data_IF_449968891915
#
_entry.id   IF_449968891915
#
_cell.length_a   1.000
_cell.length_b   1.000
_cell.length_c   1.000
_cell.angle_alpha   90.00
_cell.angle_beta   90.00
_cell.angle_gamma   90.00
#
_symmetry.space_group_name_H-M   'P 1'
#
loop_
_entity.id
_entity.type
_entity.pdbx_description
1 polymer ?
#
# COMPACT_ATOMS: atom_id res chain seq x y z
N UNK A 1 10.91 17.51 10.86
CA UNK A 1 10.75 16.73 10.41
C UNK A 1 10.66 16.28 10.21
N UNK A 2 10.60 15.98 9.58
CA UNK A 2 9.79 15.39 8.35
C UNK A 2 9.29 14.55 8.90
N UNK A 3 7.53 13.71 9.01
CA UNK A 3 7.46 13.28 9.22
C UNK A 3 7.73 12.31 8.27
N UNK A 4 8.07 11.20 8.22
CA UNK A 4 7.93 10.29 7.56
C UNK A 4 7.02 9.07 7.33
N UNK A 5 6.24 9.70 7.30
CA UNK A 5 5.10 9.08 6.78
C UNK A 5 5.14 8.26 5.46
N UNK A 6 4.54 7.48 4.82
CA UNK A 6 4.77 6.87 3.64
C UNK A 6 3.49 6.05 3.09
N UNK A 7 3.42 7.41 2.42
CA UNK A 7 2.02 7.12 1.62
C UNK A 7 1.59 6.35 0.28
N UNK A 8 0.78 5.44 -0.17
CA UNK A 8 0.95 4.49 -1.30
C UNK A 8 -0.14 5.05 -1.85
N UNK A 9 -0.64 5.27 -2.87
CA UNK A 9 -2.01 5.57 -3.56
C UNK A 9 -2.37 4.42 -4.34
N UNK A 10 -2.89 3.89 -4.48
CA UNK A 10 -3.60 2.36 -5.12
C UNK A 10 -4.67 2.81 -6.36
N UNK A 11 -4.72 2.40 -7.53
CA UNK A 11 -5.53 2.42 -8.30
C UNK A 11 -6.44 1.21 -8.62
N UNK A 12 -7.56 1.66 -8.25
CA UNK A 12 -8.41 0.14 -8.73
C UNK A 12 -9.64 0.01 -6.78
N UNK A 13 -8.71 0.67 -6.49
CA UNK A 13 -9.43 0.50 -4.98
C UNK A 13 -10.83 1.07 -4.64
N UNK A 14 -11.79 0.64 -4.96
CA UNK A 14 -13.19 1.22 -5.31
C UNK A 14 -14.30 0.41 -3.67
N UNK A 15 -13.69 0.15 -3.04
CA UNK A 15 -14.30 -1.32 -2.29
C UNK A 15 -14.41 -1.33 -0.70
N UNK A 16 -14.91 -1.47 -0.21
CA UNK A 16 -14.65 -2.01 1.17
C UNK A 16 -13.70 -3.12 1.31
N UNK A 17 -14.05 -3.48 0.41
CA UNK A 17 -13.68 -4.90 0.61
C UNK A 17 -12.30 -4.92 0.10
N UNK A 18 -11.81 -4.31 -0.81
CA UNK A 18 -10.15 -3.52 -1.09
C UNK A 18 -9.59 -3.64 -0.02
N UNK A 19 -10.03 -2.59 0.87
CA UNK A 19 -9.25 -2.06 1.97
C UNK A 19 -8.62 -3.61 2.94
N UNK A 20 -9.77 -4.44 2.95
CA UNK A 20 -9.23 -5.34 3.62
C UNK A 20 -8.35 -6.15 2.73
N UNK A 21 -8.44 -6.67 1.52
CA UNK A 21 -7.70 -7.26 0.75
C UNK A 21 -5.75 -6.74 0.72
N UNK A 22 -6.23 -5.64 0.79
CA UNK A 22 -4.97 -4.87 0.73
C UNK A 22 -4.14 -4.83 2.10
N UNK A 23 -4.86 -5.10 3.14
CA UNK A 23 -4.65 -4.81 4.93
C UNK A 23 -4.00 -5.99 5.07
N UNK A 24 -4.71 -7.25 4.27
CA UNK A 24 -3.69 -8.83 4.32
C UNK A 24 -2.78 -9.05 3.68
N UNK A 25 -2.57 -8.31 2.24
CA UNK A 25 -1.67 -8.37 1.94
C UNK A 25 -0.47 -7.59 2.27
N UNK A 26 -0.61 -6.64 2.89
CA UNK A 26 0.33 -5.77 3.88
C UNK A 26 0.79 -6.39 4.65
N UNK A 27 0.35 -7.21 5.51
CA UNK A 27 0.91 -8.36 6.93
C UNK A 27 1.19 -9.08 5.77
N UNK A 28 1.25 -9.69 5.37
CA UNK A 28 2.22 -10.57 4.97
C UNK A 28 3.17 -10.60 4.44
N UNK A 29 3.45 -9.47 4.15
CA UNK A 29 4.48 -8.88 3.56
C UNK A 29 4.99 -7.83 4.49
N UNK A 30 4.53 -8.74 6.17
CA UNK A 30 5.28 -8.02 6.79
C UNK A 30 5.21 -6.30 7.55
N UNK A 31 4.63 -5.53 6.79
CA UNK A 31 4.11 -4.58 6.92
C UNK A 31 3.13 -4.06 7.63
N UNK A 32 3.38 -2.48 8.53
CA UNK A 32 2.11 -2.32 9.75
C UNK A 32 1.58 -1.18 8.80
N UNK A 33 0.54 -1.07 8.08
CA UNK A 33 -0.08 0.29 7.68
C UNK A 33 -1.04 0.97 8.74
N UNK A 34 -0.23 2.35 8.90
CA UNK A 34 -1.00 3.09 10.14
C UNK A 34 -2.38 3.37 9.75
N UNK A 35 -2.85 3.36 8.06
CA UNK A 35 -3.97 3.41 7.70
C UNK A 35 -4.65 3.27 6.41
N UNK A 36 -5.52 3.13 6.36
CA UNK A 36 -6.24 1.86 4.96
C UNK A 36 -7.32 2.92 4.49
N UNK A 37 -7.22 3.73 3.28
CA UNK A 37 -8.76 4.18 3.07
C UNK A 37 -8.48 3.97 1.53
N UNK A 38 -9.80 4.11 0.67
CA UNK A 38 -10.18 3.67 -0.61
C UNK A 38 -9.09 4.52 -1.40
N UNK A 39 -8.16 3.95 -1.89
CA UNK A 39 -6.98 4.43 -2.74
C UNK A 39 -5.68 5.28 -2.15
N UNK A 40 -5.78 4.44 -0.73
CA UNK A 40 -4.83 5.45 -0.18
C UNK A 40 -4.14 4.47 1.05
N UNK A 41 -2.60 4.23 1.05
CA UNK A 41 -2.43 3.49 2.15
C UNK A 41 -1.39 4.20 3.50
N UNK A 42 -1.39 4.36 3.95
CA UNK A 42 -0.43 5.25 5.03
C UNK A 42 0.33 4.13 5.73
N UNK A 43 1.83 4.23 5.55
CA UNK A 43 2.85 3.13 6.18
C UNK A 43 3.70 4.16 7.12
N UNK A 44 4.04 3.59 8.40
CA UNK A 44 4.76 4.14 9.11
C UNK A 44 6.49 3.89 9.03
N UNK A 45 6.51 2.94 7.98
CA UNK A 45 7.66 2.08 8.36
C UNK A 45 8.49 2.77 6.26
N UNK A 46 9.57 2.86 6.97
CA UNK A 46 10.17 3.66 5.76
C UNK A 46 10.23 2.40 4.50
N UNK A 47 9.73 2.72 3.31
CA UNK A 47 10.13 1.78 2.14
C UNK A 47 11.16 1.93 1.65
N UNK A 48 11.77 0.84 1.51
CA UNK A 48 12.99 0.76 0.46
C UNK A 48 12.42 0.30 -0.59
N UNK A 49 13.23 0.43 -1.65
CA UNK A 49 12.95 0.13 -3.26
C UNK A 49 12.12 -0.89 -3.67
N UNK A 50 13.26 -1.98 -3.08
CA UNK A 50 12.79 -3.40 -3.16
C UNK A 50 11.40 -3.31 -2.31
N UNK A 51 10.61 -3.24 -1.15
CA UNK A 51 9.99 -3.08 -1.03
C UNK A 51 8.82 -2.48 -1.59
N UNK A 52 8.65 -1.17 -1.96
CA UNK A 52 7.84 -0.37 -3.13
C UNK A 52 7.70 -1.82 -4.24
N UNK A 53 8.77 -2.81 -4.91
CA UNK A 53 8.70 -3.35 -6.17
C UNK A 53 7.56 -4.72 -5.25
N UNK A 54 7.82 -5.41 -4.09
CA UNK A 54 7.07 -6.09 -3.56
C UNK A 54 5.99 -5.90 -3.32
N UNK A 55 5.44 -4.69 -3.32
CA UNK A 55 3.75 -4.31 -2.81
C UNK A 55 3.61 -3.96 -4.39
N UNK A 56 4.32 -3.41 -4.98
CA UNK A 56 3.30 -3.05 -6.63
C UNK A 56 3.02 -4.66 -7.28
N UNK A 57 3.93 -5.87 -7.05
CA UNK A 57 3.58 -6.65 -7.69
C UNK A 57 2.61 -7.40 -6.48
N UNK A 58 2.40 -7.54 -5.82
CA UNK A 58 1.65 -8.14 -4.76
C UNK A 58 0.38 -7.42 -5.22
N UNK A 59 -0.16 -6.14 -5.35
CA UNK A 59 -1.47 -5.26 -6.23
C UNK A 59 -1.84 -5.48 -7.66
N UNK A 60 -0.60 -5.59 -8.04
CA UNK A 60 -0.85 -6.10 -9.43
C UNK A 60 -1.64 -7.36 -9.28
N UNK A 61 -1.06 -8.29 -9.10
CA UNK A 61 -1.76 -9.37 -8.87
C UNK A 61 -2.93 -10.17 -8.07
N UNK A 62 -3.66 -8.76 -7.48
CA UNK A 62 -4.90 -8.61 -7.12
C UNK A 62 -5.88 -7.91 -7.74
N UNK A 63 -5.12 -7.17 -8.99
CA UNK A 63 -5.89 -6.45 -9.83
C UNK A 63 -5.52 -4.69 -9.66
N UNK A 64 -5.19 -5.22 -8.42
CA UNK A 64 -4.60 -3.03 -8.28
C UNK A 64 -3.41 -2.50 -9.15
N UNK A 65 -3.37 -1.48 -9.10
CA UNK A 65 -2.37 -0.88 -9.72
C UNK A 65 -1.54 0.19 -8.68
N UNK A 66 -0.46 0.31 -8.15
CA UNK A 66 0.46 0.95 -7.61
C UNK A 66 0.76 2.77 -8.45
N UNK A 67 0.15 3.93 -8.17
CA UNK A 67 0.02 4.88 -8.17
C UNK A 67 1.40 5.52 -7.95
N UNK A 68 2.59 5.68 -8.47
CA UNK A 68 3.60 6.59 -7.97
C UNK A 68 3.57 7.73 -7.66
N UNK A 69 3.54 8.28 -6.81
CA UNK A 69 3.80 9.77 -6.42
C UNK A 69 5.05 10.55 -6.93
N UNK A 70 4.72 11.05 -8.06
CA UNK A 70 5.97 11.75 -7.40
C UNK A 70 5.78 12.99 -8.53
#
# INVERSE_FOLDING_TARGET
MEEQEHVLFIKNMVCNRCILVVSEMLKNLNFNPLRIELGKVVIEEPLKPADRVLIRKALEALGFELLDDK
#
